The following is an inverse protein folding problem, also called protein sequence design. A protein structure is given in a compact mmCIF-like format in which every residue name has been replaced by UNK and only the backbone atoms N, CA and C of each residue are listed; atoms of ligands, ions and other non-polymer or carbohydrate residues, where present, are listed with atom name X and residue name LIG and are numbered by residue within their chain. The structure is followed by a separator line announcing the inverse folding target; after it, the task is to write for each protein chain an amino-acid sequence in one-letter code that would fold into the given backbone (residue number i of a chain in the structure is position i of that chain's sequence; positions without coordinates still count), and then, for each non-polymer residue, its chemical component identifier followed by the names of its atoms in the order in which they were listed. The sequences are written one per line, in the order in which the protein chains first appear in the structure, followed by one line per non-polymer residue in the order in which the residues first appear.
data_IF_748618624031
#
_entry.id   IF_748618624031
#
_cell.length_a   1.000
_cell.length_b   1.000
_cell.length_c   1.000
_cell.angle_alpha   90.00
_cell.angle_beta   90.00
_cell.angle_gamma   90.00
#
_symmetry.space_group_name_H-M   'P 1'
#
loop_
_entity.id
_entity.type
_entity.pdbx_description
1 polymer ?
#
# COMPACT_ATOMS: atom_id res chain seq x y z
N UNK A 1 -5.58 0.80 -17.08
CA UNK A 1 -4.99 0.77 -15.13
C UNK A 1 -3.54 1.58 -15.08
N UNK A 2 -3.97 2.48 -14.13
CA UNK A 2 -3.13 3.81 -13.74
C UNK A 2 -1.76 2.40 -12.90
N UNK A 3 -0.87 2.52 -13.90
CA UNK A 3 0.83 1.74 -13.38
C UNK A 3 1.33 2.59 -12.29
N UNK A 4 2.00 2.65 -11.17
CA UNK A 4 2.64 3.81 -10.12
C UNK A 4 3.76 2.76 -10.32
N UNK A 5 4.72 3.92 -9.98
CA UNK A 5 6.16 2.86 -9.43
C UNK A 5 6.56 3.69 -8.08
N UNK A 6 7.12 2.73 -6.98
CA UNK A 6 7.34 2.89 -5.83
C UNK A 6 8.77 2.05 -5.61
N UNK A 7 9.80 3.18 -5.43
CA UNK A 7 11.28 2.83 -4.54
C UNK A 7 10.93 2.76 -3.29
N UNK A 8 11.85 1.44 -2.79
CA UNK A 8 11.49 1.38 -1.58
C UNK A 8 13.16 1.47 -0.75
N UNK A 9 12.95 2.36 -0.43
CA UNK A 9 14.27 3.55 0.34
C UNK A 9 15.15 2.32 1.05
N UNK A 10 14.66 1.39 1.50
CA UNK A 10 15.23 0.23 2.26
C UNK A 10 16.29 -0.64 1.79
N UNK A 11 15.99 -1.29 0.66
CA UNK A 11 16.50 -2.41 -0.03
C UNK A 11 16.80 -1.41 -1.78
N UNK A 12 16.67 -0.33 -2.40
CA UNK A 12 16.75 0.33 -3.44
C UNK A 12 16.26 -0.19 -4.74
N UNK A 13 15.14 -1.40 -4.40
CA UNK A 13 14.62 -1.66 -5.82
C UNK A 13 13.53 -0.83 -5.55
N UNK A 14 13.10 -1.24 -7.41
CA UNK A 14 11.59 -0.25 -7.88
C UNK A 14 10.57 -1.66 -7.93
N UNK A 15 9.30 -1.46 -7.73
CA UNK A 15 8.18 -2.02 -7.95
C UNK A 15 7.44 -1.27 -8.49
N UNK A 16 6.75 -1.99 -9.90
CA UNK A 16 5.46 -1.78 -10.07
C UNK A 16 4.16 -1.88 -9.89
N UNK A 17 3.42 -1.07 -9.50
CA UNK A 17 2.44 -1.10 -8.02
C UNK A 17 1.50 -1.04 -9.14
N UNK A 18 0.11 -1.66 -8.50
CA UNK A 18 -1.11 -1.02 -8.86
C UNK A 18 -1.71 -0.15 -7.57
N UNK A 19 -2.74 0.81 -8.63
CA UNK A 19 -3.40 2.14 -7.97
C UNK A 19 -4.04 1.28 -6.43
N UNK A 20 -4.45 0.42 -6.07
CA UNK A 20 -4.97 0.03 -4.80
C UNK A 20 -3.94 -0.42 -3.95
N UNK A 21 -2.63 -0.85 -4.17
CA UNK A 21 -1.30 -0.86 -3.42
C UNK A 21 -0.59 0.37 -3.39
N UNK A 22 -0.71 1.12 -4.26
CA UNK A 22 -0.16 2.46 -4.03
C UNK A 22 -1.29 3.60 -2.99
N UNK A 23 -2.11 3.60 -3.03
CA UNK A 23 -3.33 4.20 -2.32
C UNK A 23 -3.02 3.83 -1.24
N UNK A 24 -3.11 2.27 -0.76
CA UNK A 24 -2.45 1.70 0.86
C UNK A 24 -1.42 1.99 1.51
N UNK A 25 -0.58 2.13 0.73
CA UNK A 25 0.96 2.62 1.10
C UNK A 25 0.87 4.06 1.50
N UNK A 26 0.45 5.03 0.88
CA UNK A 26 -0.05 6.47 0.67
C UNK A 26 -0.79 6.92 1.87
N UNK A 27 -2.06 6.24 2.37
CA UNK A 27 -3.23 6.31 2.77
C UNK A 27 -3.21 5.58 4.32
N UNK A 28 -2.37 4.61 4.51
CA UNK A 28 -2.65 3.82 5.37
C UNK A 28 -2.56 3.97 6.74
N UNK A 29 -1.71 5.78 7.16
CA UNK A 29 -2.19 6.58 8.55
C UNK A 29 -3.10 6.73 9.05
N UNK A 30 -3.14 6.49 10.22
CA UNK A 30 -4.36 6.68 10.93
C UNK A 30 -5.35 7.65 10.61
N UNK A 31 -4.36 9.19 10.02
CA UNK A 31 -4.63 10.45 9.82
C UNK A 31 -5.58 10.36 8.39
N UNK A 32 -5.13 9.06 7.31
CA UNK A 32 -5.75 9.01 6.21
C UNK A 32 -6.29 7.86 5.52
N UNK A 33 -6.77 7.08 6.69
CA UNK A 33 -7.49 5.87 6.67
C UNK A 33 -8.80 6.13 5.97
N UNK A 34 -9.66 6.94 6.37
CA UNK A 34 -10.94 7.76 5.96
C UNK A 34 -10.54 7.79 4.50
N UNK A 35 -9.77 7.84 4.04
CA UNK A 35 -9.67 8.13 2.62
C UNK A 35 -10.02 6.78 2.02
N UNK A 36 -9.18 5.76 2.27
CA UNK A 36 -9.21 4.15 2.04
C UNK A 36 -10.63 3.56 2.64
N UNK A 37 -11.70 3.86 3.50
CA UNK A 37 -12.58 3.46 4.02
C UNK A 37 -13.40 4.22 2.75
N UNK A 38 -13.28 5.27 2.43
CA UNK A 38 -14.35 6.23 1.44
C UNK A 38 -14.45 5.49 -0.06
N UNK A 39 -13.04 5.34 -0.53
CA UNK A 39 -12.64 4.38 -1.57
C UNK A 39 -13.12 3.31 -2.09
N UNK A 40 -12.90 2.48 -1.20
CA UNK A 40 -12.68 1.24 -1.21
C UNK A 40 -13.39 0.36 -0.62
N UNK A 41 -13.84 0.84 0.53
CA UNK A 41 -14.62 0.39 1.83
C UNK A 41 -14.07 -0.44 2.64
N UNK A 42 -12.51 -0.66 3.19
CA UNK A 42 -11.64 -0.73 3.78
C UNK A 42 -12.39 -0.40 5.21
N UNK A 43 -12.38 -1.64 6.31
CA UNK A 43 -11.82 -1.54 7.64
C UNK A 43 -9.76 -1.17 8.33
N UNK A 44 -9.81 -0.98 9.37
CA UNK A 44 -8.75 -0.89 9.84
C UNK A 44 -7.87 -2.26 9.51
N UNK A 45 -8.60 -3.21 9.61
CA UNK A 45 -8.33 -4.95 10.06
C UNK A 45 -7.93 -5.24 8.27
N UNK A 46 -8.38 -4.83 7.34
CA UNK A 46 -7.91 -4.82 6.53
C UNK A 46 -6.94 -4.41 5.22
N UNK A 47 -7.16 -3.01 6.07
CA UNK A 47 -5.88 -2.17 5.33
C UNK A 47 -4.67 -2.43 6.25
N UNK A 48 -5.10 -3.14 7.54
CA UNK A 48 -3.17 -3.72 7.60
C UNK A 48 -3.01 -5.05 7.27
N UNK A 49 -3.98 -6.01 7.08
CA UNK A 49 -3.96 -6.72 6.19
C UNK A 49 -3.32 -6.76 4.71
N UNK A 50 -3.46 -5.53 4.49
CA UNK A 50 -3.19 -5.71 2.70
C UNK A 50 -1.53 -5.14 3.31
N UNK A 51 -1.52 -3.98 3.77
CA UNK A 51 -0.03 -3.64 4.47
C UNK A 51 1.02 -4.38 4.79
N UNK A 52 0.53 -5.75 5.51
CA UNK A 52 1.46 -6.96 5.85
C UNK A 52 1.74 -7.71 4.64
N UNK A 53 0.79 -7.72 3.64
CA UNK A 53 1.01 -9.08 2.63
C UNK A 53 2.36 -7.95 1.49
N UNK A 54 1.92 -6.68 1.75
CA UNK A 54 2.79 -5.43 1.29
C UNK A 54 4.09 -6.13 1.21
N UNK A 55 4.08 -5.74 2.85
CA UNK A 55 5.54 -5.64 3.26
C UNK A 55 6.27 -6.97 3.10
N UNK A 56 5.56 -8.07 3.25
CA UNK A 56 5.78 -9.34 2.94
C UNK A 56 6.68 -8.98 1.87
N UNK A 57 6.11 -8.93 0.53
CA UNK A 57 6.64 -9.14 -0.90
C UNK A 57 7.75 -7.86 -0.55
N UNK A 58 7.51 -7.31 -0.49
CA UNK A 58 8.64 -6.04 -0.29
C UNK A 58 10.13 -6.48 0.30
N UNK A 59 10.33 -7.54 1.26
CA UNK A 59 10.91 -7.89 1.99
C UNK A 59 11.95 -9.04 1.21
N UNK A 60 10.74 -9.62 0.99
CA UNK A 60 11.29 -11.43 -0.34
C UNK A 60 12.40 -10.70 -0.63
N UNK A 61 13.52 -11.43 -0.45
CA UNK A 61 14.88 -11.24 -0.83
C UNK A 61 15.21 -11.99 -2.22
#
# INVERSE_FOLDING_TARGET
MDEYIVINQSNNKCYNVNELVFDVLMYSTEIKNNKLEKKYGFDDIQIQNVLDKIYGKLNES
#
